data_IF_228863768242
#
_entry.id   IF_228863768242
#
_cell.length_a   1.000
_cell.length_b   1.000
_cell.length_c   1.000
_cell.angle_alpha   90.00
_cell.angle_beta   90.00
_cell.angle_gamma   90.00
#
_symmetry.space_group_name_H-M   'P 1'
#
loop_
_entity.id
_entity.type
_entity.pdbx_description
1 polymer ?
#
# COMPACT_ATOMS: atom_id res chain seq x y z
N UNK A 1 8.31 -6.56 -1.86
CA UNK A 1 8.43 -5.48 -3.37
C UNK A 1 7.63 -4.49 -2.74
N UNK A 2 8.38 -3.46 -2.51
CA UNK A 2 8.06 -2.01 -1.75
C UNK A 2 7.58 -1.18 -2.79
N UNK A 3 6.25 -1.14 -2.68
CA UNK A 3 5.23 -0.57 -3.66
C UNK A 3 5.58 0.73 -2.96
N UNK A 4 6.91 1.75 -2.95
CA UNK A 4 6.59 3.48 -2.87
C UNK A 4 5.61 4.49 -3.00
N UNK A 5 4.08 3.73 -3.98
CA UNK A 5 3.29 4.33 -4.76
C UNK A 5 2.25 4.63 -3.37
N UNK A 6 2.22 3.78 -2.43
CA UNK A 6 1.39 3.77 -1.20
C UNK A 6 2.09 4.73 -0.18
N UNK A 7 3.02 5.94 -0.24
CA UNK A 7 3.40 6.57 0.59
C UNK A 7 3.17 7.99 0.56
N UNK A 8 1.88 8.11 -0.55
CA UNK A 8 1.35 9.18 -0.88
C UNK A 8 -0.41 9.21 -0.88
N UNK A 9 -1.02 10.09 -0.60
CA UNK A 9 -2.95 10.05 -0.29
C UNK A 9 -3.25 9.91 -1.77
N UNK A 10 -2.82 10.05 -2.91
CA UNK A 10 -3.54 9.85 -4.37
C UNK A 10 -3.10 8.25 -4.63
N UNK A 11 -2.25 7.71 -4.15
CA UNK A 11 -1.90 6.13 -4.55
C UNK A 11 -3.10 5.19 -3.55
N UNK A 12 -2.85 5.50 -2.29
CA UNK A 12 -3.87 5.14 -1.64
C UNK A 12 -5.20 5.02 -2.31
N UNK A 13 -5.45 6.43 -2.74
CA UNK A 13 -7.18 6.48 -3.28
C UNK A 13 -7.19 5.76 -4.45
N UNK A 14 -6.41 5.63 -5.35
CA UNK A 14 -6.05 4.99 -6.63
C UNK A 14 -6.30 3.38 -6.38
N UNK A 15 -5.72 2.71 -5.23
CA UNK A 15 -5.72 1.50 -4.85
C UNK A 15 -7.23 1.04 -4.16
N UNK A 16 -7.57 1.84 -3.57
CA UNK A 16 -8.96 2.16 -3.08
C UNK A 16 -10.00 2.00 -4.27
N UNK A 17 -9.78 2.48 -4.95
CA UNK A 17 -10.38 2.66 -6.56
C UNK A 17 -10.65 1.64 -7.04
N UNK A 18 -9.26 1.11 -7.20
CA UNK A 18 -9.16 -0.19 -8.08
C UNK A 18 -9.95 -1.71 -7.39
N UNK A 19 -9.29 -2.00 -5.87
CA UNK A 19 -10.22 -2.64 -5.08
C UNK A 19 -11.78 -2.74 -5.34
N UNK A 20 -12.06 -1.52 -4.85
CA UNK A 20 -13.83 -1.42 -5.36
C UNK A 20 -14.12 -2.44 -6.65
N UNK A 21 -13.29 -1.34 -7.84
CA UNK A 21 -13.72 -1.72 -8.93
C UNK A 21 -14.09 -3.06 -9.27
N UNK A 22 -12.80 -3.99 -8.39
CA UNK A 22 -12.90 -5.20 -8.84
C UNK A 22 -13.59 -5.87 -7.64
N UNK A 23 -13.96 -5.71 -6.94
CA UNK A 23 -15.24 -6.47 -5.99
C UNK A 23 -16.12 -6.21 -6.63
N UNK A 24 -16.79 -5.21 -7.23
CA UNK A 24 -18.01 -4.77 -7.69
C UNK A 24 -18.39 -6.05 -9.12
N UNK A 25 -16.83 -5.56 -9.89
CA UNK A 25 -16.92 -6.54 -11.14
C UNK A 25 -17.28 -7.90 -11.30
N UNK A 26 -16.26 -8.36 -10.05
CA UNK A 26 -16.56 -9.74 -9.50
C UNK A 26 -17.75 -10.26 -9.35
N UNK A 27 -18.66 -9.93 -8.39
CA UNK A 27 -19.85 -9.55 -8.01
C UNK A 27 -20.80 -9.82 -8.62
N UNK A 28 -20.81 -8.41 -9.85
CA UNK A 28 -21.55 -8.65 -10.97
C UNK A 28 -21.59 -9.59 -11.78
N UNK A 29 -20.15 -10.31 -12.46
CA UNK A 29 -19.80 -11.44 -13.02
C UNK A 29 -20.54 -12.82 -12.37
N UNK A 30 -20.74 -12.86 -11.17
CA UNK A 30 -20.84 -14.29 -10.42
C UNK A 30 -22.99 -13.98 -10.72
N UNK A 31 -23.23 -12.94 -10.14
CA UNK A 31 -24.86 -12.25 -10.79
C UNK A 31 -25.10 -12.71 -12.17
N UNK A 32 -24.19 -12.37 -13.20
CA UNK A 32 -24.57 -12.70 -14.22
C UNK A 32 -24.47 -13.80 -14.76
N UNK A 33 -23.36 -14.91 -14.40
CA UNK A 33 -23.20 -16.02 -14.78
C UNK A 33 -24.69 -17.08 -14.43
N UNK A 34 -25.51 -16.19 -12.90
CA UNK A 34 -26.46 -17.29 -12.43
C UNK A 34 -28.12 -16.84 -13.09
N UNK A 35 -28.09 -15.92 -13.47
CA UNK A 35 -29.08 -14.98 -14.66
C UNK A 35 -29.27 -16.40 -15.67
N UNK A 36 -28.05 -16.35 -16.64
CA UNK A 36 -28.03 -16.44 -17.53
C UNK A 36 -28.30 -17.87 -17.53
N UNK A 37 -28.09 -18.83 -16.08
CA UNK A 37 -28.97 -20.13 -15.74
C UNK A 37 -30.58 -20.45 -15.68
N UNK A 38 -30.98 -19.41 -15.56
CA UNK A 38 -32.05 -18.99 -14.65
C UNK A 38 -33.24 -18.62 -15.58
N UNK A 39 -33.01 -18.91 -16.62
CA UNK A 39 -34.02 -18.12 -17.78
C UNK A 39 -34.95 -19.01 -18.22
N UNK A 40 -36.78 -19.09 -17.47
CA UNK A 40 -37.39 -20.15 -17.74
C UNK A 40 -37.61 -20.67 -19.62
N UNK A 41 -37.58 -19.46 -20.67
CA UNK A 41 -37.48 -19.85 -21.52
C UNK A 41 -36.40 -21.32 -21.76
N UNK A 42 -35.34 -21.47 -21.72
CA UNK A 42 -34.85 -22.43 -21.89
C UNK A 42 -35.11 -23.78 -21.30
N UNK A 43 -35.54 -23.71 -20.03
CA UNK A 43 -36.20 -25.10 -18.94
C UNK A 43 -37.06 -25.56 -20.21
N UNK A 44 -37.60 -25.17 -21.27
CA UNK A 44 -38.16 -26.30 -22.40
C UNK A 44 -37.67 -26.62 -23.03
N UNK A 45 -36.16 -26.36 -23.48
CA UNK A 45 -35.13 -27.03 -24.23
C UNK A 45 -34.12 -28.11 -23.13
N UNK A 46 -34.80 -29.02 -22.65
CA UNK A 46 -34.08 -30.12 -21.86
C UNK A 46 -32.93 -30.60 -22.22
N UNK A 47 -32.42 -30.19 -23.65
CA UNK A 47 -30.56 -29.72 -23.52
C UNK A 47 -30.01 -28.69 -23.78
N UNK A 48 -30.40 -27.69 -23.26
CA UNK A 48 -29.54 -26.59 -22.73
C UNK A 48 -28.33 -26.83 -22.44
N UNK A 49 -27.20 -27.34 -23.55
CA UNK A 49 -26.03 -27.80 -23.23
C UNK A 49 -25.30 -27.98 -22.06
N UNK A 50 -24.96 -28.96 -21.96
CA UNK A 50 -23.41 -29.03 -20.81
C UNK A 50 -22.32 -28.22 -20.38
N UNK A 51 -22.27 -27.90 -21.76
CA UNK A 51 -20.93 -27.40 -21.99
C UNK A 51 -20.99 -25.85 -21.37
N UNK A 52 -22.48 -25.34 -21.72
CA UNK A 52 -22.73 -23.93 -21.37
C UNK A 52 -22.39 -23.93 -19.73
N UNK A 53 -23.32 -25.05 -19.31
CA UNK A 53 -23.73 -25.13 -17.72
C UNK A 53 -22.33 -25.59 -17.22
N UNK A 54 -21.12 -25.92 -17.61
CA UNK A 54 -19.95 -26.45 -17.07
C UNK A 54 -19.29 -24.86 -17.33
N UNK A 55 -19.53 -24.27 -18.46
CA UNK A 55 -18.68 -22.61 -18.40
C UNK A 55 -19.21 -22.06 -17.74
N UNK A 56 -20.56 -21.73 -17.50
CA UNK A 56 -20.99 -20.86 -16.58
C UNK A 56 -20.64 -21.34 -14.68
N UNK A 57 -19.96 -22.55 -14.43
CA UNK A 57 -19.78 -23.17 -12.98
C UNK A 57 -18.62 -22.41 -13.00
N UNK A 58 -17.50 -22.86 -14.53
CA UNK A 58 -15.91 -22.29 -14.66
C UNK A 58 -15.87 -20.64 -14.11
N UNK A 59 -16.85 -20.00 -14.58
CA UNK A 59 -16.80 -18.42 -14.75
C UNK A 59 -17.30 -18.27 -12.87
N UNK A 60 -18.19 -18.93 -12.58
CA UNK A 60 -18.27 -18.28 -11.02
C UNK A 60 -17.23 -18.95 -10.49
N UNK A 61 -16.45 -20.03 -10.39
CA UNK A 61 -15.56 -20.30 -9.50
C UNK A 61 -14.22 -19.40 -9.76
N UNK A 62 -13.86 -19.07 -11.14
CA UNK A 62 -12.57 -17.68 -10.79
C UNK A 62 -13.65 -16.58 -10.50
N UNK A 63 -14.50 -16.13 -10.83
CA UNK A 63 -15.02 -14.78 -10.24
C UNK A 63 -14.91 -14.89 -8.86
N UNK A 64 -15.29 -16.08 -8.32
CA UNK A 64 -15.20 -15.97 -6.45
C UNK A 64 -14.03 -16.20 -6.03
N UNK A 65 -13.12 -16.95 -6.81
CA UNK A 65 -11.58 -16.67 -6.67
C UNK A 65 -11.03 -15.30 -6.39
N UNK A 66 -11.49 -14.86 -7.39
CA UNK A 66 -10.98 -13.48 -7.84
C UNK A 66 -11.54 -12.11 -6.94
N UNK A 67 -13.08 -12.56 -6.77
CA UNK A 67 -13.38 -11.57 -5.18
C UNK A 67 -13.04 -11.72 -3.99
N UNK A 68 -12.56 -12.92 -3.60
CA UNK A 68 -11.96 -13.29 -2.55
C UNK A 68 -10.24 -12.80 -2.04
N UNK A 69 -9.54 -12.91 -3.92
CA UNK A 69 -8.33 -12.02 -3.47
C UNK A 69 -8.64 -10.70 -3.63
N UNK A 70 -9.45 -10.16 -4.23
CA UNK A 70 -9.64 -8.64 -3.93
C UNK A 70 -9.91 -8.01 -2.95
N UNK A 71 -10.38 -9.03 -1.54
CA UNK A 71 -10.74 -9.19 -0.27
C UNK A 71 -10.01 -9.26 0.62
N UNK A 72 -8.84 -9.89 0.10
CA UNK A 72 -7.56 -10.00 0.87
C UNK A 72 -6.57 -8.86 0.42
N UNK A 73 -6.67 -8.33 -0.50
CA UNK A 73 -6.12 -7.08 -0.73
C UNK A 73 -6.43 -6.02 -0.31
N UNK A 74 -7.60 -5.81 -0.14
CA UNK A 74 -8.47 -4.80 0.71
C UNK A 74 -7.83 -5.18 2.31
N UNK A 75 -8.04 -6.28 2.62
CA UNK A 75 -7.44 -6.47 4.28
C UNK A 75 -5.90 -5.91 4.36
N UNK A 76 -4.57 -6.38 3.13
CA UNK A 76 -3.58 -5.83 3.22
C UNK A 76 -3.63 -4.26 3.62
N UNK A 77 -4.56 -3.87 2.39
CA UNK A 77 -4.58 -2.03 2.50
C UNK A 77 -4.98 -1.96 3.92
N UNK A 78 -5.92 -2.03 4.59
CA UNK A 78 -6.26 -2.31 5.83
C UNK A 78 -4.83 -2.28 6.96
N UNK A 79 -4.48 -2.83 6.77
CA UNK A 79 -3.32 -3.30 7.61
C UNK A 79 -2.10 -2.18 7.10
N UNK A 80 -1.99 -2.12 6.04
CA UNK A 80 -0.82 -1.06 6.09
C UNK A 80 -1.32 0.25 6.17
N UNK A 81 -2.74 0.52 5.97
CA UNK A 81 -3.08 2.31 6.89
C UNK A 81 -2.80 2.47 8.27
N UNK A 82 -3.23 0.65 8.99
CA UNK A 82 -2.82 0.94 10.21
C UNK A 82 -1.01 0.58 10.95
N UNK A 83 -0.52 0.30 9.98
CA UNK A 83 0.87 0.41 9.98
C UNK A 83 1.00 2.09 10.01
N UNK A 84 0.89 2.60 8.94
CA UNK A 84 1.33 3.85 8.83
C UNK A 84 0.79 4.71 10.12
N UNK A 85 -0.66 4.52 10.69
CA UNK A 85 -1.09 5.29 11.95
C UNK A 85 -0.10 5.04 12.92
N UNK A 86 0.18 3.72 13.07
CA UNK A 86 1.05 3.21 14.43
C UNK A 86 2.20 3.40 14.17
N UNK A 87 3.14 3.60 13.21
CA UNK A 87 4.32 3.87 12.63
C UNK A 87 4.63 5.32 12.63
N UNK A 88 3.96 5.92 11.77
CA UNK A 88 3.48 7.87 11.14
C UNK A 88 4.56 7.30 10.15
N UNK A 89 4.86 8.47 9.98
CA UNK A 89 6.23 8.50 8.99
C UNK A 89 7.16 7.91 10.28
N UNK A 90 8.11 7.53 9.84
CA UNK A 90 9.29 6.98 10.81
C UNK A 90 9.87 8.04 11.44
N UNK A 91 9.54 8.58 12.07
CA UNK A 91 10.10 9.39 13.04
C UNK A 91 11.15 9.11 14.07
N UNK A 92 11.97 7.76 13.81
CA UNK A 92 12.77 7.10 14.66
C UNK A 92 14.13 8.09 14.79
N UNK A 93 14.01 9.18 13.97
CA UNK A 93 15.36 10.22 13.63
C UNK A 93 15.14 11.53 14.75
N UNK A 94 13.61 11.54 15.58
CA UNK A 94 13.43 13.01 16.16
C UNK A 94 13.02 12.02 17.40
N UNK A 95 14.23 13.04 18.59
CA UNK A 95 13.87 12.73 19.55
C UNK A 95 14.64 11.55 20.45
N UNK A 96 15.61 10.92 19.91
CA UNK A 96 16.37 9.58 20.50
C UNK A 96 17.51 10.61 21.28
N UNK A 97 18.30 9.63 22.15
CA UNK A 97 19.51 10.71 22.84
C UNK A 97 20.26 10.23 21.92
N UNK A 98 20.33 9.76 21.02
CA UNK A 98 21.70 9.76 19.63
C UNK A 98 21.60 11.58 19.30
N UNK A 99 20.38 11.88 18.85
CA UNK A 99 20.28 12.96 18.26
C UNK A 99 20.96 14.95 18.87
N UNK A 100 20.38 13.93 20.59
CA UNK A 100 21.05 14.99 22.05
C UNK A 100 22.28 14.84 21.74
N UNK A 101 23.01 13.62 21.71
CA UNK A 101 24.25 13.34 21.62
C UNK A 101 25.20 13.90 20.25
N UNK A 102 24.64 13.62 19.27
CA UNK A 102 25.14 14.49 18.01
C UNK A 102 25.06 15.92 18.16
N UNK A 103 24.36 16.11 18.71
CA UNK A 103 24.04 17.98 18.60
C UNK A 103 25.48 18.56 19.50
N UNK A 104 25.43 17.51 20.47
CA UNK A 104 26.63 18.32 21.74
C UNK A 104 28.07 17.70 20.73
N UNK A 105 28.03 17.13 20.51
CA UNK A 105 29.33 16.58 19.57
C UNK A 105 29.34 17.61 18.47
N UNK A 106 28.68 18.22 17.73
CA UNK A 106 28.88 19.17 16.67
C UNK A 106 28.76 20.14 17.19
N UNK A 107 28.65 21.08 18.47
CA UNK A 107 28.88 22.24 19.20
C UNK A 107 30.07 22.22 20.05
N UNK A 108 30.44 20.52 20.41
CA UNK A 108 32.10 20.40 20.81
C UNK A 108 33.09 20.80 19.60
N UNK A 109 32.86 19.79 18.52
CA UNK A 109 33.25 20.53 17.34
C UNK A 109 33.81 21.64 16.81
N UNK A 110 32.65 22.39 16.78
CA UNK A 110 31.99 23.69 16.30
C UNK A 110 33.19 24.94 17.11
N UNK A 111 32.89 24.73 18.74
CA UNK A 111 34.16 25.43 19.68
C UNK A 111 35.10 25.12 19.09
N UNK A 112 35.90 23.85 19.01
CA UNK A 112 37.26 23.27 18.79
C UNK A 112 37.73 24.28 17.67
N UNK A 113 36.98 23.89 16.32
CA UNK A 113 37.60 24.99 15.08
C UNK A 113 37.39 26.62 15.56
N UNK A 114 36.55 27.31 16.14
CA UNK A 114 36.59 28.51 16.56
C UNK A 114 38.03 28.79 16.92
N UNK A 115 38.23 28.16 18.26
CA UNK A 115 39.33 28.14 19.06
C UNK A 115 40.55 28.01 18.23
N UNK A 116 40.94 26.85 17.34
CA UNK A 116 42.14 26.66 16.40
C UNK A 116 42.08 28.05 15.51
N UNK A 117 40.72 28.66 14.86
CA UNK A 117 40.97 29.84 14.09
C UNK A 117 41.48 30.97 14.69
N UNK A 118 41.16 31.29 16.00
CA UNK A 118 41.30 32.58 16.96
C UNK A 118 43.03 31.91 16.86
N UNK A 119 43.32 30.74 17.26
CA UNK A 119 45.48 30.35 17.58
C UNK A 119 45.41 30.94 16.48
N UNK A 120 45.44 30.53 15.41
CA UNK A 120 45.63 30.72 13.61
C UNK A 120 46.02 32.55 13.66
N UNK A 121 44.73 33.11 13.70
CA UNK A 121 44.68 34.53 13.99
C UNK A 121 45.85 35.42 14.51
N UNK A 122 45.69 34.63 15.47
CA UNK A 122 46.60 35.13 16.60
C UNK A 122 48.72 34.96 15.72
N UNK A 123 48.75 33.98 15.48
CA UNK A 123 50.29 33.19 15.08
C UNK A 123 50.02 33.67 13.65
N UNK A 124 49.29 34.45 13.12
CA UNK A 124 49.03 35.18 11.96
C UNK A 124 49.66 36.12 11.69
N UNK A 125 49.48 37.04 13.14
CA UNK A 125 49.61 38.77 13.00
C UNK A 125 51.14 38.63 13.83
N UNK A 126 51.70 37.42 14.60
CA UNK A 126 53.05 37.85 15.19
C UNK A 126 54.06 37.43 14.17
N UNK A 127 53.98 37.85 12.87
CA UNK A 127 54.80 37.57 11.64
C UNK A 127 54.89 38.74 11.32
#
# INVERSE_FOLDING_TARGET
MDDNSLRNTRGIHARITEIRKELILRYGNIIAAVSNSTDPATTAALDSDRTSTAIAQHQIQVSTAGLVKAAEDLQTLIRQLQEFWLFGQLNTLGDGAVKAETDRDSEAVAKTIAELLERRERTGQAN
#
